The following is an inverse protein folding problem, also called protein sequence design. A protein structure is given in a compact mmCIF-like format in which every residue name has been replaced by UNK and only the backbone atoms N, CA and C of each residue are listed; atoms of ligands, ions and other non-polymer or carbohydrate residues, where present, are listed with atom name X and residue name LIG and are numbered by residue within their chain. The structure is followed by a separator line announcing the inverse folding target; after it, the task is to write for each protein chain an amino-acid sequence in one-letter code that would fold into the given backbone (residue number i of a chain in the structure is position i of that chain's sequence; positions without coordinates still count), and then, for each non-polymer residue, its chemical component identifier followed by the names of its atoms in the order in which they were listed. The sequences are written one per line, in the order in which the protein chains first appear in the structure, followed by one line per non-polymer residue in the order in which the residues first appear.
data_IF_807757500198
#
_entry.id   IF_807757500198
#
_cell.length_a   1.000
_cell.length_b   1.000
_cell.length_c   1.000
_cell.angle_alpha   90.00
_cell.angle_beta   90.00
_cell.angle_gamma   90.00
#
_symmetry.space_group_name_H-M   'P 1'
#
loop_
_entity.id
_entity.type
_entity.pdbx_description
1 polymer ?
#
# COMPACT_ATOMS: atom_id res chain seq x y z
N UNK A 1 10.60 19.72 -5.47
CA UNK A 1 10.28 18.38 -3.97
C UNK A 1 10.28 17.54 -4.64
N UNK A 2 10.72 16.42 -4.09
CA UNK A 2 10.42 15.22 -3.41
C UNK A 2 10.56 14.83 -1.92
N UNK A 3 9.46 14.59 -1.20
CA UNK A 3 9.12 14.65 0.00
C UNK A 3 10.41 12.53 0.00
N UNK A 4 11.30 13.11 0.88
CA UNK A 4 12.19 11.80 1.03
C UNK A 4 11.93 11.72 2.62
N UNK A 5 11.00 10.59 3.53
CA UNK A 5 10.39 10.06 4.24
C UNK A 5 11.22 8.75 4.57
N UNK A 6 12.06 8.41 5.49
CA UNK A 6 12.52 7.07 5.61
C UNK A 6 11.41 5.82 5.97
N UNK A 7 11.30 4.81 5.65
CA UNK A 7 11.51 3.15 5.38
C UNK A 7 10.52 3.22 7.00
N UNK A 8 9.37 3.31 7.16
CA UNK A 8 8.32 2.50 8.11
C UNK A 8 6.99 2.49 7.78
N UNK A 9 6.39 3.95 6.97
CA UNK A 9 5.12 4.49 6.65
C UNK A 9 4.61 3.32 6.16
N UNK A 10 3.08 2.97 6.74
CA UNK A 10 1.85 2.28 5.99
C UNK A 10 1.19 3.73 5.32
N UNK A 11 1.12 4.40 5.65
CA UNK A 11 0.72 5.42 4.53
C UNK A 11 1.56 5.72 3.71
N UNK A 12 2.51 5.65 3.58
CA UNK A 12 3.45 6.14 2.11
C UNK A 12 3.38 4.37 1.27
N UNK A 13 3.16 3.32 1.73
CA UNK A 13 3.50 2.62 0.99
C UNK A 13 1.83 1.89 0.17
N UNK A 14 0.63 2.75 0.93
CA UNK A 14 -0.60 2.47 0.58
C UNK A 14 -0.58 3.27 -0.31
N UNK A 15 -0.43 4.67 -0.41
CA UNK A 15 -0.47 5.53 -1.16
C UNK A 15 0.17 5.39 -2.91
N UNK A 16 1.29 5.24 -2.40
CA UNK A 16 2.77 4.58 -3.72
C UNK A 16 1.77 3.90 -4.22
N UNK A 17 1.46 2.52 -3.90
CA UNK A 17 0.70 1.56 -4.92
C UNK A 17 -0.49 2.20 -5.44
N UNK A 18 -1.33 2.73 -4.69
CA UNK A 18 -2.65 3.47 -5.53
C UNK A 18 -2.18 4.34 -6.40
N UNK A 19 -0.82 5.38 -6.79
CA UNK A 19 -0.68 6.29 -7.56
C UNK A 19 -0.09 5.79 -8.47
N UNK A 20 0.75 4.30 -8.50
CA UNK A 20 1.34 3.53 -9.43
C UNK A 20 0.21 2.73 -10.24
N UNK A 21 -0.85 2.03 -9.60
CA UNK A 21 -1.92 1.44 -10.35
C UNK A 21 -2.60 2.58 -10.83
N UNK A 22 -2.55 4.08 -10.87
CA UNK A 22 -3.56 5.28 -10.98
C UNK A 22 -4.93 5.20 -10.91
N UNK A 23 -4.82 3.93 -9.70
CA UNK A 23 -6.19 4.00 -8.49
C UNK A 23 -7.24 5.21 -7.91
N UNK A 24 -8.06 5.49 -7.56
CA UNK A 24 -8.59 6.31 -7.00
C UNK A 24 -8.73 5.70 -5.22
N UNK A 25 -8.78 5.64 -4.14
CA UNK A 25 -8.77 5.32 -3.05
C UNK A 25 -10.03 4.42 -2.85
N UNK A 26 -10.81 4.38 -3.30
CA UNK A 26 -11.84 3.79 -3.51
C UNK A 26 -12.27 2.56 -4.45
N UNK A 27 -11.36 2.68 -5.29
CA UNK A 27 -11.03 1.44 -6.51
C UNK A 27 -10.13 0.74 -5.90
N UNK A 28 -9.08 1.16 -5.11
CA UNK A 28 -7.52 0.54 -4.49
C UNK A 28 -8.71 -0.07 -3.36
N UNK A 29 -9.43 0.14 -2.47
CA UNK A 29 -10.37 -0.15 -1.50
C UNK A 29 -10.79 -1.51 -1.90
N UNK A 30 -11.60 -1.65 -2.96
CA UNK A 30 -12.61 -2.82 -3.86
C UNK A 30 -11.40 -3.62 -4.33
N UNK A 31 -10.32 -3.32 -4.95
CA UNK A 31 -9.28 -4.56 -5.57
C UNK A 31 -9.03 -5.12 -3.85
N UNK A 32 -8.72 -4.42 -2.94
CA UNK A 32 -8.10 -5.26 -1.36
C UNK A 32 -9.12 -5.67 -0.78
N UNK A 33 -10.26 -5.83 -1.41
CA UNK A 33 -11.72 -5.79 -0.45
C UNK A 33 -12.09 -5.29 0.54
N UNK A 34 -11.59 -4.19 0.66
CA UNK A 34 -11.68 -3.37 1.78
C UNK A 34 -12.83 -2.22 1.86
N UNK A 35 -13.56 -1.48 2.78
CA UNK A 35 -14.34 -0.11 2.70
C UNK A 35 -13.05 1.03 2.46
N UNK A 36 -13.50 1.67 1.55
CA UNK A 36 -13.04 3.29 1.23
C UNK A 36 -12.34 3.95 2.46
N UNK A 37 -13.04 3.95 3.69
CA UNK A 37 -13.02 4.47 5.14
C UNK A 37 -11.43 3.70 5.39
N UNK A 38 -11.37 2.58 5.53
CA UNK A 38 -10.38 1.65 5.80
C UNK A 38 -9.29 1.98 5.00
N UNK A 39 -9.21 2.30 3.71
CA UNK A 39 -7.60 2.92 3.14
C UNK A 39 -7.83 4.35 3.06
N UNK A 40 -8.87 4.93 3.40
CA UNK A 40 -8.68 6.33 4.12
C UNK A 40 -7.79 6.40 5.06
N UNK A 41 -7.82 5.72 6.40
CA UNK A 41 -7.39 5.54 7.74
C UNK A 41 -5.85 5.19 7.60
N UNK A 42 -6.34 4.52 6.36
CA UNK A 42 -4.63 4.02 6.42
C UNK A 42 -3.36 4.77 5.80
N UNK A 43 -4.28 5.53 4.90
CA UNK A 43 -3.22 6.33 4.56
C UNK A 43 -2.99 8.02 4.91
N UNK A 44 -3.81 8.11 5.47
CA UNK A 44 -3.61 9.14 7.15
C UNK A 44 -2.94 8.57 8.34
N UNK A 45 -2.58 7.90 8.39
CA UNK A 45 -1.51 6.83 9.38
C UNK A 45 -2.69 7.02 10.27
N UNK A 46 -4.37 6.60 10.42
CA UNK A 46 -4.94 6.66 11.85
C UNK A 46 -5.25 5.42 12.00
N UNK A 47 -4.72 4.54 11.20
CA UNK A 47 -5.71 2.49 10.87
C UNK A 47 -4.25 2.21 10.77
N UNK A 48 -3.39 0.74 11.10
CA UNK A 48 -2.65 -0.30 10.25
C UNK A 48 -3.57 -1.25 9.61
N UNK A 49 -3.20 -1.80 8.64
CA UNK A 49 -3.98 -2.47 7.80
C UNK A 49 -3.53 -3.77 8.90
N UNK A 50 -4.30 -4.40 8.71
CA UNK A 50 -4.34 -6.02 9.53
C UNK A 50 -3.62 -6.73 8.51
N UNK A 51 -2.83 -7.91 8.65
CA UNK A 51 -2.46 -9.40 8.82
C UNK A 51 -2.91 -9.92 7.04
N UNK A 52 -3.92 -9.84 6.72
CA UNK A 52 -5.12 -10.33 6.04
C UNK A 52 -4.86 -8.87 5.13
N UNK A 53 -5.34 -7.86 5.24
CA UNK A 53 -4.67 -6.44 4.31
C UNK A 53 -3.63 -6.28 3.68
N UNK A 54 -2.39 -6.74 4.95
CA UNK A 54 -1.10 -6.28 4.67
C UNK A 54 -0.98 -7.51 3.78
N UNK A 55 -1.21 -9.26 3.37
CA UNK A 55 -1.43 -9.89 2.38
C UNK A 55 -1.84 -9.22 1.25
N UNK A 56 -2.91 -8.82 1.13
CA UNK A 56 -3.53 -8.42 0.06
C UNK A 56 -2.95 -7.55 -0.81
N UNK A 57 -2.14 -6.70 0.04
CA UNK A 57 -1.32 -5.54 -0.39
C UNK A 57 -0.11 -6.17 -0.89
N UNK A 58 0.38 -7.42 -0.28
CA UNK A 58 1.70 -8.02 -0.89
C UNK A 58 1.31 -8.40 -2.40
N UNK A 59 0.03 -9.13 -2.47
CA UNK A 59 -0.36 -9.92 -3.34
C UNK A 59 -0.62 -8.91 -4.91
N UNK A 60 -1.03 -7.55 -4.77
CA UNK A 60 -1.44 -6.74 -5.10
C UNK A 60 0.20 -5.99 -5.89
N UNK A 61 1.06 -6.11 -5.27
CA UNK A 61 2.40 -5.84 -5.59
C UNK A 61 3.21 -6.86 -6.35
N UNK A 62 2.88 -8.09 -5.87
CA UNK A 62 3.52 -9.06 -6.83
C UNK A 62 3.14 -9.24 -7.94
N UNK A 63 1.73 -9.01 -8.08
CA UNK A 63 0.86 -9.15 -9.87
C UNK A 63 1.36 -7.35 -10.64
N UNK A 64 2.19 -6.79 -10.27
CA UNK A 64 2.68 -5.59 -10.91
C UNK A 64 3.67 -5.75 -10.91
N UNK A 65 4.37 -7.14 -10.95
CA UNK A 65 6.15 -7.03 -11.25
C UNK A 65 6.66 -6.37 -10.40
N UNK A 66 7.46 -5.39 -11.59
CA UNK A 66 8.28 -4.71 -11.82
C UNK A 66 8.21 -3.77 -10.69
N UNK A 67 6.86 -3.16 -11.18
CA UNK A 67 6.72 -1.74 -10.15
C UNK A 67 5.66 -2.10 -8.91
N UNK A 68 6.37 -3.41 -8.48
CA UNK A 68 5.88 -3.52 -7.01
C UNK A 68 7.08 -4.19 -6.21
N UNK A 69 8.35 -4.84 -7.12
CA UNK A 69 9.43 -5.44 -6.38
C UNK A 69 10.13 -4.58 -5.54
N UNK A 70 10.12 -3.07 -5.90
CA UNK A 70 11.03 -2.13 -4.52
C UNK A 70 10.00 -1.79 -3.35
N UNK A 71 8.78 -1.87 -3.47
CA UNK A 71 7.80 -1.78 -2.27
C UNK A 71 7.90 -3.25 -1.79
N UNK A 72 7.86 -3.83 -2.26
CA UNK A 72 8.10 -5.36 -1.80
C UNK A 72 9.08 -6.12 -0.70
N UNK A 73 10.43 -5.63 -1.42
CA UNK A 73 11.66 -5.83 -0.88
C UNK A 73 11.75 -4.65 0.24
N UNK A 74 11.37 -3.39 0.48
CA UNK A 74 11.00 -2.09 1.44
C UNK A 74 10.63 -2.26 2.63
N UNK A 75 9.47 -3.14 2.14
CA UNK A 75 8.25 -3.23 3.54
C UNK A 75 7.84 -4.75 3.81
N UNK A 76 8.49 -5.66 3.19
CA UNK A 76 8.01 -6.94 3.12
C UNK A 76 9.10 -8.12 3.50
N UNK A 77 10.12 -7.82 3.21
CA UNK A 77 11.70 -8.12 3.26
C UNK A 77 12.14 -7.93 4.34
N UNK A 78 11.03 -8.74 5.25
CA UNK A 78 12.40 -9.25 7.09
C UNK A 78 13.36 -10.32 6.10
N UNK A 79 14.30 -10.03 6.68
CA UNK A 79 15.40 -11.39 6.62
C UNK A 79 16.52 -10.73 7.92
#
# INVERSE_FOLDING_TARGET
MPVITPVSDIPYLVRTLRERLGLSQEKLAITLGVSFQTVNRWERGHAKPSQLALNAIQQKLTDMGGQGADLLHQYFKQK
#
